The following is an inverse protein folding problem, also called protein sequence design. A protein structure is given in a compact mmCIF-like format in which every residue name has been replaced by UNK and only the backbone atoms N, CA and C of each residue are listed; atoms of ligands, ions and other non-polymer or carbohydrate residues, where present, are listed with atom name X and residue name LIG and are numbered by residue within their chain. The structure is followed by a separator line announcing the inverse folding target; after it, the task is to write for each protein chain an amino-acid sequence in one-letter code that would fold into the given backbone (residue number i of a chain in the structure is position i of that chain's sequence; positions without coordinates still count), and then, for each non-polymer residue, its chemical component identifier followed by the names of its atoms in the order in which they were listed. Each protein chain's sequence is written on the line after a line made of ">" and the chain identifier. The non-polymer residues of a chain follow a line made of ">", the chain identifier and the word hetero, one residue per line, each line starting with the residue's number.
data_IF_370613627299
#
_entry.id   IF_370613627299
#
_cell.length_a   1.000
_cell.length_b   1.000
_cell.length_c   1.000
_cell.angle_alpha   90.00
_cell.angle_beta   90.00
_cell.angle_gamma   90.00
#
_symmetry.space_group_name_H-M   'P 1'
#
loop_
_entity.id
_entity.type
_entity.pdbx_description
1 polymer ?
#
# COMPACT_ATOMS: atom_id res chain seq x y z
N UNK A 1 -27.42 8.52 7.26
CA UNK A 1 -25.98 9.31 6.76
C UNK A 1 -25.85 8.18 6.87
N UNK A 2 -24.39 8.66 5.55
CA UNK A 2 -23.77 7.61 4.76
C UNK A 2 -22.34 7.32 5.95
N UNK A 3 -21.81 6.23 5.48
CA UNK A 3 -20.60 5.65 6.79
C UNK A 3 -19.86 5.86 5.86
N UNK A 4 -18.99 6.54 5.56
CA UNK A 4 -16.98 6.41 5.50
C UNK A 4 -16.75 5.82 6.00
N UNK A 5 -15.36 4.54 5.40
CA UNK A 5 -14.63 3.48 5.79
C UNK A 5 -13.28 3.77 4.96
N UNK A 6 -12.47 3.94 5.51
CA UNK A 6 -11.34 3.75 4.75
C UNK A 6 -10.54 2.24 4.33
N UNK A 7 -10.42 2.23 3.42
CA UNK A 7 -9.32 1.07 2.39
C UNK A 7 -7.92 1.61 2.60
N UNK A 8 -7.20 0.89 2.74
CA UNK A 8 -5.21 1.08 2.77
C UNK A 8 -5.14 0.36 1.77
N UNK A 9 -4.57 0.42 0.63
CA UNK A 9 -3.62 0.12 0.11
C UNK A 9 -1.82 0.19 0.25
N UNK A 10 -1.36 -1.10 0.69
CA UNK A 10 -0.10 -1.54 1.34
C UNK A 10 1.06 -1.32 0.96
N UNK A 11 1.99 -0.53 0.44
CA UNK A 11 2.98 -0.83 0.20
C UNK A 11 4.07 -1.45 0.76
N UNK A 12 4.77 -2.32 0.31
CA UNK A 12 6.14 -3.07 0.53
C UNK A 12 6.79 -2.59 1.83
N UNK A 13 7.03 -1.07 1.50
CA UNK A 13 7.64 0.04 2.33
C UNK A 13 7.39 -0.36 4.17
N UNK A 14 5.62 0.13 3.69
CA UNK A 14 5.30 -0.37 5.43
C UNK A 14 4.97 -1.69 5.71
N UNK A 15 5.38 -2.25 4.87
CA UNK A 15 5.09 -3.70 5.68
C UNK A 15 6.23 -4.13 6.25
N UNK A 16 7.62 -3.83 5.54
CA UNK A 16 8.57 -3.73 6.44
C UNK A 16 8.69 -2.94 7.41
N UNK A 17 8.17 -1.53 7.28
CA UNK A 17 8.38 -0.85 8.79
C UNK A 17 7.48 -1.92 10.23
N UNK A 18 5.94 -2.03 9.57
CA UNK A 18 5.19 -3.14 10.64
C UNK A 18 6.03 -3.89 11.20
N UNK A 19 6.60 -4.76 10.42
CA UNK A 19 7.82 -6.03 10.95
C UNK A 19 9.25 -5.95 11.48
N UNK A 20 9.64 -4.24 11.79
CA UNK A 20 10.61 -3.78 12.05
C UNK A 20 9.82 -3.15 13.96
N UNK A 21 8.63 -3.79 14.13
CA UNK A 21 8.22 -3.47 15.72
C UNK A 21 7.47 -4.97 16.06
N UNK A 22 8.57 -5.65 16.93
CA UNK A 22 8.28 -7.11 17.26
C UNK A 22 7.14 -7.24 17.46
N UNK A 23 6.49 -8.33 17.01
CA UNK A 23 4.85 -8.53 17.28
C UNK A 23 4.49 -9.01 18.77
N UNK A 24 5.68 -9.34 19.89
CA UNK A 24 5.31 -10.13 20.91
C UNK A 24 5.04 -8.80 21.73
N UNK A 25 5.55 -7.55 21.51
CA UNK A 25 5.68 -6.31 22.20
C UNK A 25 4.33 -5.49 21.56
N UNK A 26 4.43 -5.09 20.22
CA UNK A 26 3.31 -4.44 19.86
C UNK A 26 2.01 -5.12 19.64
N UNK A 27 1.66 -6.14 20.39
CA UNK A 27 0.60 -7.17 20.06
C UNK A 27 -0.74 -5.98 19.75
N UNK A 28 -0.68 -5.06 20.32
CA UNK A 28 -2.42 -4.10 19.56
C UNK A 28 -2.39 -3.82 18.73
N UNK A 29 -1.05 -3.10 18.18
CA UNK A 29 -0.43 -2.56 16.56
C UNK A 29 -1.27 -3.79 15.70
N UNK A 30 -0.33 -5.01 16.01
CA UNK A 30 -0.48 -6.21 15.01
C UNK A 30 -1.93 -6.51 14.90
N UNK A 31 -2.61 -6.88 16.08
CA UNK A 31 -4.35 -7.36 15.95
C UNK A 31 -4.59 -5.97 15.49
N UNK A 32 -4.92 -5.06 15.71
CA UNK A 32 -5.22 -3.89 14.80
C UNK A 32 -5.64 -4.30 12.99
N UNK A 33 -3.79 -4.08 12.95
CA UNK A 33 -4.02 -4.53 11.32
C UNK A 33 -4.42 -5.57 10.86
N UNK A 34 -4.19 -6.63 11.67
CA UNK A 34 -4.81 -7.86 11.21
C UNK A 34 -6.70 -7.74 11.29
N UNK A 35 -7.15 -6.87 11.99
CA UNK A 35 -8.33 -6.95 12.34
C UNK A 35 -9.16 -5.83 11.23
N UNK A 36 -8.31 -4.85 10.30
CA UNK A 36 -8.25 -3.92 9.05
C UNK A 36 -8.46 -5.54 8.03
N UNK A 37 -7.48 -6.06 7.85
CA UNK A 37 -7.14 -7.08 6.74
C UNK A 37 -8.71 -8.37 7.12
N UNK A 38 -8.96 -8.57 8.05
CA UNK A 38 -10.26 -9.28 8.44
C UNK A 38 -11.55 -8.48 7.77
N UNK A 39 -11.26 -7.33 7.93
CA UNK A 39 -12.94 -6.45 7.09
C UNK A 39 -12.27 -6.33 5.66
N UNK A 40 -11.23 -6.60 5.45
CA UNK A 40 -11.46 -6.52 4.14
C UNK A 40 -11.04 -4.70 3.80
N UNK A 41 -10.18 -4.24 4.76
CA UNK A 41 -9.42 -2.25 4.66
C UNK A 41 -8.21 -2.83 4.48
N UNK A 42 -7.73 -3.98 4.47
CA UNK A 42 -6.40 -3.66 4.05
C UNK A 42 -6.05 -4.45 2.31
N UNK A 43 -5.53 -4.04 1.59
CA UNK A 43 -5.46 -4.62 0.61
C UNK A 43 -4.17 -4.06 -0.28
N UNK A 44 -3.35 -5.11 -1.26
CA UNK A 44 -2.14 -4.93 -2.02
C UNK A 44 -2.23 -5.35 -3.15
N UNK A 45 -1.20 -5.55 -3.86
CA UNK A 45 -0.74 -6.24 -4.96
C UNK A 45 0.31 -7.45 -4.90
N UNK A 46 0.10 -8.22 -5.65
CA UNK A 46 0.66 -9.56 -6.01
C UNK A 46 1.99 -9.23 -6.45
N UNK A 47 2.61 -8.45 -6.91
CA UNK A 47 4.13 -7.56 -6.82
C UNK A 47 4.77 -7.16 -5.75
N UNK A 48 3.53 -6.47 -4.67
CA UNK A 48 4.05 -6.63 -3.22
C UNK A 48 4.56 -8.19 -2.37
N UNK A 49 3.90 -9.06 -2.72
CA UNK A 49 4.31 -10.21 -1.90
C UNK A 49 5.59 -10.83 -2.48
N UNK A 50 5.92 -10.31 -3.81
CA UNK A 50 7.14 -10.86 -5.05
C UNK A 50 8.24 -10.12 -4.52
N UNK A 51 8.13 -8.39 -3.88
CA UNK A 51 9.10 -8.13 -3.36
C UNK A 51 9.60 -8.45 -1.93
N UNK A 52 8.35 -8.54 -1.20
CA UNK A 52 8.31 -9.12 0.44
C UNK A 52 9.71 -10.47 0.03
N UNK A 53 8.59 -11.19 -0.85
CA UNK A 53 9.53 -12.58 -0.83
C UNK A 53 11.05 -12.48 -1.23
N UNK A 54 11.39 -11.64 -2.23
CA UNK A 54 13.14 -11.29 -2.48
C UNK A 54 13.49 -10.68 -1.61
N UNK A 55 12.86 -9.60 -0.11
CA UNK A 55 13.66 -9.19 0.60
C UNK A 55 13.99 -10.05 1.90
N UNK A 56 13.24 -10.66 2.03
CA UNK A 56 12.70 -10.95 3.64
C UNK A 56 13.26 -12.86 3.08
N UNK A 57 13.45 -13.38 4.01
CA UNK A 57 13.76 -14.60 4.47
C UNK A 57 12.65 -15.32 4.22
N UNK A 58 12.39 -16.45 3.66
CA UNK A 58 11.24 -16.70 3.34
C UNK A 58 10.92 -17.76 4.30
N UNK A 59 11.62 -18.74 5.35
CA UNK A 59 11.70 -19.73 5.91
C UNK A 59 11.18 -18.98 7.31
N UNK A 60 12.65 -18.04 8.08
CA UNK A 60 12.54 -17.40 9.32
C UNK A 60 12.11 -16.12 9.90
N UNK A 61 11.66 -15.20 8.55
CA UNK A 61 11.33 -13.78 8.65
C UNK A 61 10.20 -14.20 9.06
N UNK A 62 9.94 -13.29 10.57
CA UNK A 62 8.41 -13.73 11.42
C UNK A 62 7.08 -12.43 10.38
N UNK A 63 7.45 -11.43 9.46
CA UNK A 63 6.83 -10.50 8.83
C UNK A 63 6.33 -11.18 7.45
N UNK A 64 7.35 -11.93 7.20
CA UNK A 64 7.14 -12.67 5.97
C UNK A 64 6.03 -14.32 5.95
N UNK A 65 7.03 -15.01 7.41
CA UNK A 65 5.44 -16.09 7.68
C UNK A 65 4.25 -14.91 7.91
N UNK A 66 3.95 -14.20 8.75
CA UNK A 66 2.87 -13.17 9.01
C UNK A 66 1.85 -13.20 7.87
N UNK A 67 2.76 -12.56 7.17
CA UNK A 67 1.97 -11.89 5.06
C UNK A 67 1.62 -13.10 4.85
N UNK A 68 1.79 -13.67 4.85
CA UNK A 68 1.66 -15.14 3.97
C UNK A 68 0.43 -15.53 4.59
N UNK A 69 0.61 -15.82 6.08
CA UNK A 69 -0.82 -16.41 6.99
C UNK A 69 -1.89 -15.74 5.99
N UNK A 70 -1.81 -14.41 6.09
CA UNK A 70 -2.83 -13.60 6.38
C UNK A 70 -3.33 -13.68 4.83
N UNK A 71 -2.25 -13.54 3.77
CA UNK A 71 -2.91 -13.60 2.57
C UNK A 71 -3.61 -14.92 1.72
N UNK A 72 -2.83 -15.76 2.22
CA UNK A 72 -3.49 -17.24 2.06
C UNK A 72 -4.95 -17.17 2.51
N UNK A 73 -5.21 -16.50 3.35
CA UNK A 73 -6.63 -16.85 4.66
C UNK A 73 -7.49 -15.88 3.71
N UNK A 74 -6.64 -14.40 3.45
CA UNK A 74 -7.54 -13.13 3.42
C UNK A 74 -7.36 -12.64 1.96
N UNK A 75 -6.63 -13.41 0.97
CA UNK A 75 -6.25 -13.04 -0.40
C UNK A 75 -6.36 -11.48 0.01
N UNK A 76 -5.18 -11.25 0.18
CA UNK A 76 -4.89 -9.81 0.71
C UNK A 76 -3.83 -9.44 -0.85
N UNK A 77 -3.07 -9.97 -1.30
CA UNK A 77 -2.46 -9.17 -2.39
C UNK A 77 -2.86 -9.71 -3.54
N UNK A 78 -3.65 -8.78 -4.54
CA UNK A 78 -4.57 -9.10 -5.47
C UNK A 78 -3.50 -9.09 -7.16
N UNK A 79 -4.25 -10.08 -7.38
CA UNK A 79 -3.30 -10.19 -9.18
C UNK A 79 -3.66 -8.62 -9.91
N UNK A 80 -3.26 -8.50 -10.90
CA UNK A 80 -3.51 -7.41 -11.74
C UNK A 80 -4.67 -7.91 -12.47
N UNK A 81 -5.51 -6.89 -12.87
CA UNK A 81 -6.81 -6.85 -13.72
C UNK A 81 -6.41 -5.91 -14.77
N UNK A 82 -7.16 -6.23 -15.75
CA UNK A 82 -7.28 -5.88 -16.78
C UNK A 82 -7.25 -3.91 -17.25
N UNK A 83 -7.39 -3.68 -16.07
CA UNK A 83 -7.98 -2.01 -16.01
C UNK A 83 -6.43 -1.86 -15.54
N UNK A 84 -5.92 -2.88 -14.67
CA UNK A 84 -4.63 -2.29 -14.18
C UNK A 84 -3.15 -2.66 -14.91
N UNK A 85 -3.37 -3.18 -16.10
CA UNK A 85 -2.76 -3.60 -17.15
C UNK A 85 -2.84 -2.41 -18.07
N UNK A 86 -3.71 -1.71 -18.63
CA UNK A 86 -4.30 -0.85 -19.26
C UNK A 86 -3.63 0.00 -18.86
N UNK A 87 -4.08 0.60 -17.58
CA UNK A 87 -3.39 1.70 -16.92
C UNK A 87 -2.07 1.96 -17.03
N UNK A 88 -1.27 0.83 -16.86
CA UNK A 88 -0.01 0.79 -16.67
C UNK A 88 0.60 1.20 -18.25
N UNK A 89 0.38 0.84 -18.97
CA UNK A 89 0.49 1.47 -20.61
C UNK A 89 0.22 3.12 -20.42
N UNK A 90 -0.58 3.63 -19.95
CA UNK A 90 -1.07 5.07 -20.16
C UNK A 90 -0.45 5.62 -19.40
N UNK A 91 0.60 5.25 -18.03
CA UNK A 91 1.17 5.85 -17.10
C UNK A 91 2.82 5.62 -17.37
N UNK A 92 3.15 4.45 -18.32
CA UNK A 92 4.67 3.92 -18.96
C UNK A 92 4.73 5.36 -20.21
N UNK A 93 3.72 5.39 -21.06
CA UNK A 93 3.74 6.74 -22.08
C UNK A 93 3.91 8.11 -21.62
N UNK A 94 3.71 8.19 -20.46
CA UNK A 94 3.47 9.45 -19.80
C UNK A 94 4.98 9.75 -18.67
N UNK A 95 5.24 8.78 -18.49
CA UNK A 95 6.25 8.74 -17.14
C UNK A 95 6.90 7.41 -17.54
N UNK A 96 8.00 7.09 -18.68
CA UNK A 96 8.78 5.90 -19.05
C UNK A 96 9.65 6.11 -17.57
N UNK A 97 10.23 6.86 -16.92
CA UNK A 97 10.95 6.86 -15.78
C UNK A 97 10.38 5.78 -14.46
N UNK A 98 9.10 5.81 -14.60
CA UNK A 98 8.34 5.11 -13.70
C UNK A 98 8.41 3.54 -13.50
N UNK A 99 8.92 3.39 -14.57
CA UNK A 99 8.68 1.79 -15.04
C UNK A 99 9.44 1.36 -15.99
N UNK A 100 10.47 0.53 -15.30
CA UNK A 100 11.56 -0.26 -15.92
C UNK A 100 11.02 -2.26 -16.73
N UNK A 101 10.99 -1.64 -18.22
CA UNK A 101 10.69 -2.71 -18.95
C UNK A 101 11.81 -3.72 -18.83
N UNK A 102 12.95 -3.69 -18.68
CA UNK A 102 14.23 -4.38 -18.76
C UNK A 102 14.37 -4.72 -17.41
N UNK A 103 13.84 -4.63 -16.35
CA UNK A 103 13.68 -5.15 -15.43
C UNK A 103 13.15 -6.30 -15.10
N UNK A 104 13.87 -7.24 -14.65
CA UNK A 104 13.13 -8.83 -14.22
C UNK A 104 12.85 -8.79 -12.82
N UNK A 105 12.81 -7.51 -11.79
CA UNK A 105 13.11 -7.16 -10.48
C UNK A 105 11.31 -7.40 -10.46
N UNK A 106 10.67 -7.73 -9.33
CA UNK A 106 9.53 -7.40 -8.84
C UNK A 106 9.32 -5.28 -9.36
N UNK A 107 8.16 -4.93 -9.42
CA UNK A 107 8.19 -3.47 -9.68
C UNK A 107 6.60 -2.75 -9.20
N UNK A 108 6.44 -2.57 -7.42
CA UNK A 108 5.13 -2.91 -7.28
C UNK A 108 4.50 -1.76 -7.41
N UNK A 109 4.97 -0.35 -7.46
CA UNK A 109 4.83 1.21 -7.24
C UNK A 109 3.97 1.12 -8.12
N UNK A 110 4.13 0.81 -9.32
CA UNK A 110 3.51 1.31 -10.53
C UNK A 110 1.95 0.28 -10.70
N UNK A 111 1.92 -0.38 -10.08
CA UNK A 111 0.33 -2.05 -10.13
C UNK A 111 -0.10 -0.94 -8.52
N UNK A 112 0.45 -0.35 -7.39
CA UNK A 112 -0.38 0.37 -6.15
C UNK A 112 -0.62 1.24 -6.63
N UNK A 113 -0.68 2.14 -8.01
CA UNK A 113 -1.00 3.57 -8.18
C UNK A 113 -2.15 3.18 -8.97
N UNK A 114 -2.35 2.30 -9.96
CA UNK A 114 -3.12 2.07 -10.92
C UNK A 114 -3.88 1.28 -9.88
N UNK A 115 -3.98 -0.05 -8.88
CA UNK A 115 -4.60 -0.55 -8.39
C UNK A 115 -5.08 0.66 -7.39
N UNK A 116 -4.81 1.64 -7.00
CA UNK A 116 -6.00 2.70 -6.00
C UNK A 116 -6.87 3.38 -7.48
N UNK A 117 -6.41 3.31 -8.49
CA UNK A 117 -7.28 4.45 -9.68
C UNK A 117 -8.79 3.29 -9.72
N UNK A 118 -7.90 2.12 -9.96
CA UNK A 118 -9.36 1.02 -9.92
C UNK A 118 -9.75 1.39 -9.04
N UNK A 119 -9.58 1.00 -7.76
CA UNK A 119 -10.66 1.25 -6.56
C UNK A 119 -11.53 2.35 -6.70
N UNK A 120 -11.04 3.76 -7.25
CA UNK A 120 -11.76 4.99 -7.16
C UNK A 120 -12.72 5.15 -7.66
N UNK A 121 -12.20 4.38 -9.14
CA UNK A 121 -13.09 4.40 -10.37
C UNK A 121 -14.47 3.38 -9.65
N UNK A 122 -14.07 2.07 -9.63
CA UNK A 122 -15.22 1.17 -9.14
C UNK A 122 -16.02 2.01 -7.73
N UNK A 123 -15.49 2.97 -7.33
CA UNK A 123 -16.55 3.39 -5.97
C UNK A 123 -18.05 4.21 -6.61
N UNK A 124 -18.26 3.82 -7.69
CA UNK A 124 -19.47 4.84 -8.22
C UNK A 124 -20.75 3.96 -7.95
N UNK A 125 -21.10 4.48 -6.89
CA UNK A 125 -22.50 3.33 -6.31
C UNK A 125 -22.22 2.25 -5.00
N UNK A 126 -23.16 2.57 -4.25
CA UNK A 126 -22.75 1.65 -2.93
C UNK A 126 -24.33 1.49 -3.05
N UNK A 127 -24.68 -0.03 -3.55
CA UNK A 127 -26.04 -0.55 -3.11
C UNK A 127 -26.63 -0.97 -1.96
N UNK A 128 -25.10 -0.70 -0.72
CA UNK A 128 -24.99 -0.62 0.63
C UNK A 128 -24.89 0.47 1.34
N UNK A 129 -25.27 1.72 0.99
CA UNK A 129 -24.97 3.01 1.53
C UNK A 129 -23.73 3.72 2.56
N UNK A 130 -22.44 2.32 2.28
CA UNK A 130 -21.67 2.66 2.11
C UNK A 130 -20.36 3.34 1.61
N UNK A 131 -19.81 4.45 1.77
CA UNK A 131 -18.67 4.93 1.01
C UNK A 131 -17.38 4.66 1.53
N UNK A 132 -16.51 4.24 0.50
CA UNK A 132 -14.84 3.70 0.60
C UNK A 132 -14.30 5.06 0.23
N UNK A 133 -13.46 5.66 0.97
CA UNK A 133 -11.78 6.25 0.99
C UNK A 133 -10.75 5.47 1.25
N UNK A 134 -9.89 5.86 -0.06
CA UNK A 134 -8.79 4.93 -0.80
C UNK A 134 -7.44 6.20 0.26
N UNK A 135 -6.79 5.16 0.66
CA UNK A 135 -5.25 5.39 1.50
C UNK A 135 -4.49 4.74 1.06
N UNK A 136 -3.39 5.10 0.01
CA UNK A 136 -1.96 4.44 -0.86
C UNK A 136 -1.15 4.65 0.82
N UNK A 137 -0.70 3.61 0.92
CA UNK A 137 0.64 3.80 2.06
C UNK A 137 1.61 3.13 2.29
N UNK A 138 2.51 3.95 2.36
CA UNK A 138 3.76 3.87 1.97
C UNK A 138 4.65 4.80 2.82
N UNK A 139 5.94 4.48 3.00
CA UNK A 139 6.99 4.91 3.73
C UNK A 139 8.25 5.74 2.82
N UNK A 140 8.04 5.92 1.54
CA UNK A 140 8.71 6.51 0.65
C UNK A 140 8.50 8.21 1.11
N UNK A 141 9.30 9.32 0.29
CA UNK A 141 9.09 10.20 0.88
C UNK A 141 9.39 10.88 -0.67
N UNK A 142 8.60 11.85 -1.04
CA UNK A 142 8.37 12.57 -2.03
C UNK A 142 9.93 12.51 -2.88
N UNK A 143 10.12 12.42 -4.15
CA UNK A 143 11.48 12.54 -4.59
C UNK A 143 11.65 14.19 -4.92
N UNK A 144 10.22 14.85 -5.69
CA UNK A 144 10.05 16.54 -5.35
C UNK A 144 10.34 17.76 -4.50
N UNK A 145 10.67 16.59 -3.06
CA UNK A 145 10.72 17.33 -2.10
C UNK A 145 11.84 17.26 -1.25
N UNK A 146 13.06 16.09 -2.20
CA UNK A 146 14.07 16.34 -1.72
C UNK A 146 14.89 17.26 -1.54
N UNK A 147 15.86 18.05 -0.18
CA UNK A 147 16.19 19.79 -0.21
C UNK A 147 17.27 19.71 -1.24
N UNK A 148 17.89 18.88 -1.70
CA UNK A 148 19.69 18.87 -2.29
C UNK A 148 19.42 18.60 -3.57
N UNK A 149 18.12 18.83 -4.34
CA UNK A 149 18.47 18.06 -5.97
C UNK A 149 19.41 19.30 -6.94
N UNK A 150 20.62 19.40 -7.45
CA UNK A 150 21.46 19.95 -8.57
C UNK A 150 20.20 19.95 -10.07
N UNK A 151 19.25 18.91 -10.01
CA UNK A 151 18.47 18.82 -11.38
C UNK A 151 16.93 19.37 -10.90
N UNK A 152 16.17 19.62 -11.75
CA UNK A 152 14.64 19.88 -11.63
C UNK A 152 13.94 18.42 -10.79
N UNK A 153 12.82 18.84 -9.72
CA UNK A 153 12.38 17.78 -9.22
C UNK A 153 11.75 16.50 -9.83
N UNK A 154 12.21 15.44 -9.95
CA UNK A 154 11.78 14.16 -10.72
C UNK A 154 10.68 13.51 -10.16
N UNK A 155 8.84 13.45 -11.01
CA UNK A 155 8.12 12.78 -10.52
C UNK A 155 9.11 11.54 -10.57
N UNK A 156 9.10 10.28 -9.86
CA UNK A 156 9.62 9.36 -9.13
C UNK A 156 9.51 8.08 -8.43
N UNK A 157 9.04 8.82 -7.18
CA UNK A 157 7.97 7.87 -5.89
C UNK A 157 6.61 8.10 -5.91
N UNK A 158 6.36 6.97 -4.72
CA UNK A 158 4.63 6.53 -4.82
C UNK A 158 4.03 7.81 -5.04
N UNK A 159 4.96 8.74 -3.63
CA UNK A 159 3.93 9.96 -3.31
C UNK A 159 3.72 11.57 -4.35
N UNK A 160 4.46 11.34 -5.33
CA UNK A 160 4.63 12.16 -5.97
C UNK A 160 3.80 11.78 -7.09
N UNK A 161 3.78 10.06 -8.09
CA UNK A 161 2.58 9.90 -8.78
C UNK A 161 1.16 10.00 -7.61
N UNK A 162 0.65 9.52 -6.46
CA UNK A 162 0.01 9.92 -5.62
C UNK A 162 -0.69 11.47 -6.09
N UNK A 163 -0.38 12.25 -5.63
CA UNK A 163 -0.35 13.99 -5.88
C UNK A 163 -0.76 13.80 -7.41
N UNK A 164 -0.04 13.57 -8.51
CA UNK A 164 -0.43 13.10 -9.69
C UNK A 164 -2.13 12.95 -10.19
N UNK A 165 -2.31 11.53 -9.61
CA UNK A 165 -3.39 11.01 -9.91
C UNK A 165 -4.57 11.67 -8.62
N UNK A 166 -4.67 12.09 -7.49
CA UNK A 166 -5.49 12.88 -6.69
C UNK A 166 -5.73 11.30 -5.73
N UNK A 167 -4.81 10.41 -5.20
CA UNK A 167 -4.53 9.82 -4.35
C UNK A 167 -4.29 10.14 -2.98
N UNK A 168 -5.49 9.75 -2.12
CA UNK A 168 -4.64 10.39 -0.48
C UNK A 168 -3.17 9.05 -0.19
N UNK A 169 -2.50 9.50 0.41
CA UNK A 169 -1.05 9.23 0.54
C UNK A 169 -0.33 9.26 1.55
N UNK A 170 -0.60 8.45 2.64
CA UNK A 170 0.38 8.13 3.92
C UNK A 170 1.32 7.42 4.48
N UNK A 171 1.54 7.25 5.36
CA UNK A 171 2.29 6.42 6.20
C UNK A 171 1.66 5.74 6.88
N UNK A 172 2.40 4.78 7.78
CA UNK A 172 1.89 3.51 8.63
C UNK A 172 1.22 4.42 9.63
N UNK A 173 2.37 5.58 10.47
CA UNK A 173 1.53 6.55 11.28
C UNK A 173 0.46 7.21 10.83
N UNK A 174 0.11 7.66 10.04
CA UNK A 174 -0.81 7.93 9.23
C UNK A 174 -1.87 7.06 9.46
N UNK A 175 -1.75 5.72 8.88
CA UNK A 175 -2.81 5.05 9.24
C UNK A 175 -3.41 4.79 10.34
N UNK A 176 -2.32 4.52 11.36
CA UNK A 176 -2.78 4.20 12.70
C UNK A 176 -3.77 6.13 13.13
N UNK A 177 -3.19 6.73 13.13
CA UNK A 177 -4.06 7.73 13.42
C UNK A 177 -5.28 7.72 13.38
N UNK A 178 -5.59 7.84 11.68
CA UNK A 178 -6.82 7.56 10.71
C UNK A 178 -7.82 6.29 11.28
N UNK A 179 -7.10 5.36 12.27
CA UNK A 179 -7.68 4.50 12.57
C UNK A 179 -7.99 5.35 14.53
N UNK A 180 -7.72 6.24 14.57
CA UNK A 180 -7.78 6.73 16.00
C UNK A 180 -6.92 5.61 17.10
N UNK A 181 -6.06 4.79 16.87
CA UNK A 181 -5.64 3.86 17.60
C UNK A 181 -4.78 4.56 18.86
N UNK A 182 -5.11 3.78 19.86
CA UNK A 182 -4.77 4.12 21.16
C UNK A 182 -4.05 2.85 21.45
N UNK A 183 -2.30 3.23 22.34
CA UNK A 183 -2.17 2.04 23.27
C UNK A 183 -1.54 2.21 24.21
N UNK A 184 -2.47 2.14 25.18
CA UNK A 184 -2.72 2.39 26.72
C UNK A 184 -1.31 1.38 27.41
N UNK A 185 -0.29 1.87 28.50
CA UNK A 185 0.81 0.53 28.94
C UNK A 185 -0.53 0.25 30.40
N UNK A 186 -1.24 -0.37 30.20
CA UNK A 186 -1.91 -1.94 30.98
C UNK A 186 -0.78 -2.05 32.50
N UNK A 187 -0.53 -1.23 33.22
CA UNK A 187 0.57 -2.00 33.96
C UNK A 187 -0.10 -4.03 34.27
#
# INVERSE_FOLDING_TARGET
>A
MTQVKPIYIVDTSTFIKLGGLPRDIFLPLWSGFQGLIVEGRIVTHSEVKKELSGRLDTKEDDLWIWFREMDERFSIARDPSPFQIQKIQEIYEKYPQFIDLESDKPQADPFLITYAMELMEGNQLPITGIKYDYYLVTEERSGTERKNLKNPPEITRIPDYCKVYGIKCIDLWGLIRLEAWRFSLTE
#
